data_IF_619298837619
#
_entry.id   IF_619298837619
#
_cell.length_a   1.000
_cell.length_b   1.000
_cell.length_c   1.000
_cell.angle_alpha   90.00
_cell.angle_beta   90.00
_cell.angle_gamma   90.00
#
_symmetry.space_group_name_H-M   'P 1'
#
loop_
_entity.id
_entity.type
_entity.pdbx_description
1 polymer ?
#
# COMPACT_ATOMS: atom_id res chain seq x y z
N UNK A 1 -1.58 -16.95 -11.17
CA UNK A 1 -2.32 -16.89 -9.97
C UNK A 1 -1.65 -16.70 -8.59
N UNK A 2 -1.95 -16.09 -7.72
CA UNK A 2 -1.61 -15.65 -6.49
C UNK A 2 -2.32 -15.86 -5.29
N UNK A 3 -1.96 -16.04 -3.95
CA UNK A 3 -3.17 -16.31 -2.79
C UNK A 3 -2.76 -14.96 -2.17
N UNK A 4 -3.60 -14.62 -1.55
CA UNK A 4 -3.32 -13.62 -0.53
C UNK A 4 -4.11 -13.93 1.12
N UNK A 5 -2.66 -13.57 1.84
CA UNK A 5 -3.30 -13.95 3.49
C UNK A 5 -3.69 -12.34 3.95
N UNK A 6 -4.97 -12.71 4.32
CA UNK A 6 -5.67 -11.93 4.84
C UNK A 6 -5.16 -11.53 6.45
N UNK A 7 -5.11 -9.76 7.19
CA UNK A 7 -4.72 -9.80 8.62
C UNK A 7 -5.59 -10.64 9.69
N UNK A 8 -6.49 -11.01 9.43
CA UNK A 8 -6.82 -12.09 10.64
C UNK A 8 -6.41 -13.99 10.20
N UNK A 9 -5.39 -14.17 9.03
CA UNK A 9 -5.07 -15.32 8.71
C UNK A 9 -5.49 -16.41 7.98
N UNK A 10 -6.66 -15.85 7.51
CA UNK A 10 -7.40 -16.97 5.94
C UNK A 10 -6.85 -16.06 5.31
N UNK A 11 -6.42 -17.12 3.99
CA UNK A 11 -5.92 -17.06 2.96
C UNK A 11 -7.11 -17.47 2.09
N UNK A 12 -7.07 -16.38 0.80
CA UNK A 12 -7.96 -16.45 -0.36
C UNK A 12 -7.05 -16.20 -1.41
N UNK A 13 -7.75 -17.20 -2.42
CA UNK A 13 -7.43 -17.29 -3.71
C UNK A 13 -7.91 -18.87 -4.23
N UNK A 14 -6.69 -18.96 -5.04
CA UNK A 14 -6.12 -17.71 -6.15
C UNK A 14 -6.86 -16.94 -7.05
N UNK A 15 -6.29 -16.04 -7.09
CA UNK A 15 -6.36 -14.84 -7.63
C UNK A 15 -5.60 -14.32 -8.91
N UNK A 16 -5.55 -14.01 -10.48
CA UNK A 16 -4.96 -13.24 -11.36
C UNK A 16 -4.67 -11.68 -10.85
N UNK A 17 -3.28 -11.67 -11.24
CA UNK A 17 -2.90 -9.97 -11.15
C UNK A 17 -3.89 -9.33 -11.41
N UNK A 18 -4.60 -9.03 -12.30
CA UNK A 18 -5.89 -8.54 -12.51
C UNK A 18 -6.86 -8.14 -11.30
N UNK A 19 -6.99 -9.05 -11.09
CA UNK A 19 -7.94 -9.29 -9.95
C UNK A 19 -7.50 -8.78 -8.06
N UNK A 20 -5.59 -9.22 -8.28
CA UNK A 20 -5.08 -8.26 -6.96
C UNK A 20 -4.72 -6.75 -7.66
N UNK A 21 -4.95 -5.98 -8.56
CA UNK A 21 -4.93 -4.80 -9.21
C UNK A 21 -6.43 -4.13 -8.44
N UNK A 22 -7.86 -5.00 -9.10
CA UNK A 22 -8.93 -4.42 -8.43
C UNK A 22 -8.59 -4.54 -7.35
N UNK A 23 -8.33 -5.26 -6.37
CA UNK A 23 -8.42 -4.87 -5.11
C UNK A 23 -7.41 -4.34 -4.22
N UNK A 24 -6.53 -3.94 -5.01
CA UNK A 24 -5.54 -2.85 -4.55
C UNK A 24 -6.37 -1.33 -4.91
N UNK A 25 -7.38 -1.00 -5.93
CA UNK A 25 -8.09 -0.02 -6.53
C UNK A 25 -8.99 0.29 -5.54
N UNK A 26 -9.68 -0.85 -5.12
CA UNK A 26 -10.98 -1.34 -4.27
C UNK A 26 -10.26 -0.62 -2.44
N UNK A 27 -9.08 -0.28 -2.47
CA UNK A 27 -8.61 -0.43 -1.19
C UNK A 27 -8.87 -1.97 -0.17
N UNK A 28 -9.27 -2.39 -0.78
CA UNK A 28 -9.23 -4.01 -0.27
C UNK A 28 -7.78 -4.48 -0.15
N UNK A 29 -6.84 -4.47 -0.42
CA UNK A 29 -5.59 -4.80 -0.42
C UNK A 29 -4.71 -3.48 -0.45
N UNK A 30 -3.04 -3.63 -0.66
CA UNK A 30 -2.25 -3.08 -0.54
C UNK A 30 -0.84 -3.25 -0.77
N UNK A 31 0.24 -2.42 -0.87
CA UNK A 31 1.51 -2.69 -0.76
C UNK A 31 2.47 -3.69 0.01
N UNK A 32 1.31 -4.12 1.34
CA UNK A 32 2.03 -4.64 2.66
C UNK A 32 0.80 -5.75 2.81
N UNK A 33 0.43 -5.96 1.64
CA UNK A 33 -0.84 -7.10 1.70
C UNK A 33 0.19 -8.54 1.42
N UNK A 34 0.01 -9.62 2.09
CA UNK A 34 0.93 -10.75 2.26
C UNK A 34 0.19 -11.57 0.80
N UNK A 35 1.19 -11.64 0.19
CA UNK A 35 0.99 -12.53 -0.86
C UNK A 35 1.70 -13.61 -1.57
N UNK A 36 1.68 -15.08 -1.76
CA UNK A 36 2.18 -16.01 -2.73
C UNK A 36 1.61 -16.15 -3.75
N UNK A 37 2.60 -16.87 -4.35
CA UNK A 37 2.42 -17.64 -5.59
C UNK A 37 1.76 -18.91 -5.64
N UNK A 38 0.79 -19.28 -6.32
CA UNK A 38 -0.48 -20.43 -6.00
C UNK A 38 0.64 -21.55 -6.30
N UNK A 39 1.01 -22.60 -5.55
CA UNK A 39 1.58 -24.01 -5.62
C UNK A 39 3.07 -23.83 -5.22
N UNK A 40 3.56 -22.39 -4.74
CA UNK A 40 5.08 -22.49 -4.32
C UNK A 40 4.92 -22.31 -2.78
N UNK A 41 5.99 -23.23 -1.81
CA UNK A 41 5.93 -23.58 -0.44
C UNK A 41 6.75 -22.00 0.13
N UNK A 42 6.88 -21.26 -0.74
CA UNK A 42 7.50 -19.76 -0.50
C UNK A 42 6.74 -19.00 0.77
N UNK A 43 7.70 -18.32 1.09
CA UNK A 43 7.33 -17.52 2.56
C UNK A 43 6.48 -16.48 1.99
N UNK A 44 5.28 -15.56 3.11
CA UNK A 44 4.51 -14.78 2.27
C UNK A 44 5.16 -13.71 2.05
N UNK A 45 5.13 -12.92 0.80
CA UNK A 45 5.48 -11.68 0.66
C UNK A 45 4.89 -10.52 0.58
N UNK A 46 5.59 -9.16 1.06
CA UNK A 46 4.49 -8.45 0.45
C UNK A 46 3.90 -7.91 -0.65
N UNK A 47 3.22 -7.89 -1.20
CA UNK A 47 2.62 -7.68 -2.66
C UNK A 47 3.75 -6.37 -3.33
N UNK A 48 3.83 -5.18 -2.65
CA UNK A 48 5.45 -4.15 -3.24
C UNK A 48 6.63 -4.88 -3.53
N UNK A 49 7.07 -6.13 -2.39
CA UNK A 49 8.16 -6.79 -2.82
C UNK A 49 8.17 -8.04 -3.97
N UNK A 50 6.87 -8.49 -4.22
CA UNK A 50 6.63 -9.37 -5.42
C UNK A 50 7.29 -8.77 -6.47
N UNK A 51 8.21 -9.46 -7.07
CA UNK A 51 8.86 -8.36 -8.52
C UNK A 51 7.42 -8.60 -9.64
N UNK A 52 6.73 -9.59 -9.48
CA UNK A 52 5.88 -9.54 -10.78
C UNK A 52 4.61 -8.67 -10.32
N UNK A 53 4.57 -8.20 -8.91
CA UNK A 53 3.25 -7.93 -9.09
C UNK A 53 3.54 -6.03 -7.90
N UNK A 54 4.65 -5.97 -8.19
CA UNK A 54 4.93 -4.54 -7.74
C UNK A 54 4.59 -3.23 -8.42
N UNK A 55 4.30 -3.87 -9.69
CA UNK A 55 3.88 -2.80 -10.38
C UNK A 55 1.93 -2.21 -10.30
N UNK A 56 1.55 -3.27 -10.15
CA UNK A 56 0.17 -3.43 -9.52
C UNK A 56 -0.07 -1.82 -8.48
N UNK A 57 0.87 -1.63 -7.26
CA UNK A 57 0.74 -0.71 -6.23
C UNK A 57 0.86 0.62 -7.04
N UNK A 58 1.37 0.57 -8.18
CA UNK A 58 1.30 1.90 -8.72
C UNK A 58 0.31 2.70 -10.08
N UNK A 59 -0.26 1.19 -10.67
CA UNK A 59 -0.61 1.29 -11.76
C UNK A 59 -2.49 1.83 -10.52
N UNK A 60 -2.36 0.93 -9.43
CA UNK A 60 -3.83 1.92 -9.08
C UNK A 60 -3.68 3.29 -8.30
N UNK A 61 -2.39 3.67 -7.69
CA UNK A 61 -2.01 5.09 -7.34
C UNK A 61 -2.13 5.97 -8.83
N UNK A 62 -2.21 5.73 -10.56
CA UNK A 62 -2.55 6.11 -11.22
C UNK A 62 -4.09 6.90 -11.40
N UNK A 63 -4.79 5.51 -10.81
CA UNK A 63 -6.30 5.97 -11.14
C UNK A 63 -6.98 6.99 -10.66
N UNK A 64 -6.19 7.47 -9.52
CA UNK A 64 -6.88 8.58 -8.52
C UNK A 64 -6.74 9.99 -9.47
N UNK A 65 -6.26 10.07 -10.67
CA UNK A 65 -5.97 11.41 -11.45
C UNK A 65 -6.61 11.28 -12.77
N UNK A 66 -7.88 11.24 -12.91
CA UNK A 66 -8.46 12.06 -14.30
C UNK A 66 -9.14 13.60 -13.80
N UNK A 67 -7.90 14.18 -13.46
CA UNK A 67 -8.34 16.00 -13.71
C UNK A 67 -7.20 16.71 -14.67
N UNK A 68 -8.19 16.65 -15.97
CA UNK A 68 -7.46 17.34 -16.85
C UNK A 68 -6.35 18.10 -17.51
N UNK A 69 -5.59 17.60 -17.83
CA UNK A 69 -4.13 18.27 -18.56
C UNK A 69 -5.22 18.74 -19.37
N UNK A 70 -5.95 19.73 -19.82
CA UNK A 70 -6.23 21.08 -20.34
C UNK A 70 -4.73 21.74 -20.42
N UNK A 71 -4.12 22.31 -21.58
CA UNK A 71 -2.85 22.66 -21.84
C UNK A 71 -2.48 24.21 -21.17
N UNK A 72 -1.32 24.68 -21.08
CA UNK A 72 -0.49 25.73 -19.97
C UNK A 72 -1.82 27.18 -20.71
N UNK A 73 -1.04 28.00 -19.66
CA UNK A 73 -1.51 29.61 -20.04
C UNK A 73 -2.56 30.39 -19.94
N UNK A 74 -2.90 31.23 -19.02
CA UNK A 74 -2.60 32.40 -18.69
C UNK A 74 -3.06 32.92 -17.47
N UNK A 75 -2.47 33.79 -16.54
CA UNK A 75 -2.50 33.74 -15.27
C UNK A 75 -3.89 34.94 -14.76
N UNK A 76 -4.63 34.59 -13.56
CA UNK A 76 -4.97 35.74 -12.65
C UNK A 76 -4.87 35.07 -11.14
N UNK A 77 -4.29 35.70 -10.78
CA UNK A 77 -4.79 36.10 -8.45
C UNK A 77 -5.31 37.30 -8.80
N UNK A 78 -5.62 37.77 -7.62
CA UNK A 78 -6.59 37.41 -6.36
C UNK A 78 -7.76 37.51 -5.85
N UNK A 79 -8.35 37.05 -4.76
CA UNK A 79 -8.84 37.90 -3.66
C UNK A 79 -9.92 37.21 -2.27
N UNK A 80 -9.30 37.70 -1.51
CA UNK A 80 -9.44 36.84 -0.16
C UNK A 80 -11.02 36.75 0.51
N UNK A 81 -11.62 36.16 1.54
CA UNK A 81 -12.25 36.18 2.60
C UNK A 81 -12.22 35.53 3.54
N UNK A 82 -11.87 36.46 4.82
CA UNK A 82 -11.41 36.02 6.29
C UNK A 82 -11.96 35.23 6.98
N UNK A 83 -11.46 34.05 7.84
CA UNK A 83 -11.65 33.10 8.65
C UNK A 83 -10.65 32.95 9.78
N UNK A 84 -9.68 33.13 10.00
CA UNK A 84 -9.17 32.23 11.51
C UNK A 84 -7.36 31.74 11.16
N UNK A 85 -6.52 32.42 11.40
CA UNK A 85 -5.37 31.36 11.23
C UNK A 85 -4.82 31.60 12.90
N UNK A 86 -5.04 29.67 13.37
CA UNK A 86 -4.58 29.43 14.40
C UNK A 86 -3.43 28.77 13.67
N UNK A 87 -2.33 29.39 14.40
CA UNK A 87 -0.95 29.47 14.88
C UNK A 87 -0.26 27.78 15.42
N UNK A 88 1.23 27.89 14.56
CA UNK A 88 1.41 26.50 14.49
C UNK A 88 1.95 25.72 15.66
N UNK A 89 0.79 24.76 16.22
CA UNK A 89 1.88 23.88 17.51
C UNK A 89 2.33 22.47 16.88
N UNK A 90 3.13 22.22 17.49
CA UNK A 90 3.89 21.00 17.03
C UNK A 90 3.51 19.58 17.09
N UNK A 91 3.06 19.37 15.93
CA UNK A 91 2.87 17.58 15.80
C UNK A 91 4.63 16.83 15.67
N UNK A 92 4.97 16.67 16.96
CA UNK A 92 5.98 15.50 16.82
C UNK A 92 5.36 14.70 16.55
N UNK A 93 6.33 13.79 15.20
CA UNK A 93 6.07 12.94 14.77
C UNK A 93 6.96 11.51 15.48
N UNK A 94 6.79 10.76 15.83
CA UNK A 94 6.48 9.50 16.40
C UNK A 94 6.86 8.66 15.46
N UNK A 95 7.91 8.24 14.56
CA UNK A 95 8.09 7.04 13.96
C UNK A 95 7.96 5.73 14.55
N UNK A 96 7.46 5.01 14.72
CA UNK A 96 7.12 3.46 14.97
C UNK A 96 7.99 2.70 14.05
N UNK A 97 9.29 2.56 14.36
CA UNK A 97 10.46 1.48 13.75
C UNK A 97 10.32 0.32 14.48
N UNK A 98 9.08 -0.56 14.95
CA UNK A 98 9.19 -1.77 15.50
C UNK A 98 10.10 -2.97 15.02
N UNK A 99 11.15 -2.85 14.85
CA UNK A 99 12.41 -3.92 14.95
C UNK A 99 11.46 -5.34 15.53
N UNK A 100 10.73 -6.26 14.22
CA UNK A 100 10.57 -7.89 14.28
C UNK A 100 11.75 -8.54 13.80
N UNK A 101 13.22 -8.68 14.56
CA UNK A 101 14.23 -9.52 14.17
C UNK A 101 14.12 -9.89 15.11
N UNK A 102 13.84 -11.67 15.40
CA UNK A 102 14.05 -12.52 16.59
C UNK A 102 13.09 -13.68 17.28
N UNK A 103 12.64 -13.98 16.45
CA UNK A 103 12.03 -15.42 17.18
C UNK A 103 12.01 -16.67 16.37
N UNK A 104 13.30 -16.88 15.95
CA UNK A 104 13.87 -18.30 15.36
C UNK A 104 15.47 -18.99 16.64
N UNK A 105 15.36 -18.20 18.28
CA UNK A 105 16.28 -19.00 18.86
C UNK A 105 15.28 -19.52 20.19
N UNK A 106 14.37 -20.62 19.88
CA UNK A 106 13.84 -21.37 21.44
C UNK A 106 13.18 -22.61 21.01
N UNK A 107 14.25 -23.67 20.15
CA UNK A 107 13.74 -25.12 19.81
C UNK A 107 14.92 -25.83 19.58
N UNK A 108 16.21 -25.70 20.38
CA UNK A 108 16.69 -26.83 20.45
C UNK A 108 17.46 -26.48 22.10
N UNK A 109 16.91 -27.21 23.09
CA UNK A 109 17.26 -27.49 24.48
C UNK A 109 16.39 -27.98 25.72
N UNK A 110 15.59 -28.58 25.31
CA UNK A 110 15.58 -29.65 26.40
C UNK A 110 14.79 -30.77 25.84
#
# INVERSE_FOLDING_TARGET
>A
MYEYQAPDGEVYGPYEEEQLLEFVKGSRMNGNSLVRKHGEEEEWTPLSQVEDLSYICREAATQETPVLSAAPTHAVQPTTVNGEIEKPGKATAIAINTLVGGILALLLGI
#
